data_IF_664472887570
#
_entry.id   IF_664472887570
#
_cell.length_a   1.000
_cell.length_b   1.000
_cell.length_c   1.000
_cell.angle_alpha   90.00
_cell.angle_beta   90.00
_cell.angle_gamma   90.00
#
_symmetry.space_group_name_H-M   'P 1'
#
loop_
_entity.id
_entity.type
_entity.pdbx_description
1 polymer ?
#
# COMPACT_ATOMS: atom_id res chain seq x y z
N UNK A 1 -22.35 -20.17 -10.81
CA UNK A 1 -23.13 -19.17 -9.71
C UNK A 1 -21.60 -18.64 -9.25
N UNK A 2 -21.76 -17.47 -9.72
CA UNK A 2 -20.20 -16.14 -9.36
C UNK A 2 -20.80 -16.38 -8.10
N UNK A 3 -20.22 -17.26 -7.39
CA UNK A 3 -20.03 -16.08 -5.76
C UNK A 3 -18.94 -15.61 -5.86
N UNK A 4 -19.20 -13.88 -5.37
CA UNK A 4 -18.10 -13.13 -5.34
C UNK A 4 -16.09 -13.45 -5.58
N UNK A 5 -15.92 -12.69 -6.80
CA UNK A 5 -14.25 -12.68 -6.65
C UNK A 5 -13.38 -12.49 -5.58
N UNK A 6 -14.42 -11.40 -4.49
CA UNK A 6 -13.68 -11.10 -3.42
C UNK A 6 -14.02 -11.86 -2.07
N UNK A 7 -12.84 -12.46 -0.89
CA UNK A 7 -13.33 -12.60 0.74
C UNK A 7 -14.15 -12.40 0.97
N UNK A 8 -15.14 -12.96 1.42
CA UNK A 8 -16.50 -11.87 2.52
C UNK A 8 -16.05 -10.17 2.10
N UNK A 9 -17.08 -10.19 1.09
CA UNK A 9 -17.05 -8.89 0.79
C UNK A 9 -17.29 -7.63 1.30
N UNK A 10 -18.53 -7.59 1.92
CA UNK A 10 -18.49 -6.77 3.01
C UNK A 10 -17.31 -6.28 3.98
N UNK A 11 -17.16 -7.29 4.52
CA UNK A 11 -15.78 -7.38 5.50
C UNK A 11 -14.70 -6.70 4.77
N UNK A 12 -14.25 -7.29 3.72
CA UNK A 12 -12.97 -6.89 2.73
C UNK A 12 -12.86 -5.33 2.35
N UNK A 13 -14.42 -5.03 1.97
CA UNK A 13 -14.26 -3.74 1.44
C UNK A 13 -14.21 -2.12 1.92
N UNK A 14 -14.62 -2.76 3.36
CA UNK A 14 -14.36 -2.01 4.73
C UNK A 14 -13.39 -1.88 5.17
N UNK A 15 -12.60 -3.20 5.55
CA UNK A 15 -11.10 -3.09 5.99
C UNK A 15 -10.63 -2.45 4.74
N UNK A 16 -10.68 -2.27 3.39
CA UNK A 16 -9.97 -1.94 2.53
C UNK A 16 -9.97 -0.68 2.48
N UNK A 17 -11.13 0.13 3.05
CA UNK A 17 -11.12 1.98 2.76
C UNK A 17 -10.85 1.87 4.29
N UNK A 18 -10.82 1.58 5.27
CA UNK A 18 -10.05 1.41 6.28
C UNK A 18 -8.39 1.94 6.56
N UNK A 19 -8.25 0.59 5.94
CA UNK A 19 -6.69 0.27 5.94
C UNK A 19 -5.91 1.97 4.78
N UNK A 20 -6.53 1.92 4.09
CA UNK A 20 -6.21 2.80 2.76
C UNK A 20 -6.48 4.33 3.78
N UNK A 21 -7.71 4.38 4.21
CA UNK A 21 -6.91 6.14 5.05
C UNK A 21 -6.11 6.29 6.16
N UNK A 22 -6.10 5.07 6.76
CA UNK A 22 -4.71 5.03 7.89
C UNK A 22 -3.85 5.11 6.77
N UNK A 23 -3.23 4.51 5.44
CA UNK A 23 -1.88 4.43 5.10
C UNK A 23 -1.74 5.73 4.25
N UNK A 24 -3.15 6.15 4.22
CA UNK A 24 -2.66 7.79 3.19
C UNK A 24 -2.93 8.82 4.21
N UNK A 25 -3.51 8.53 5.57
CA UNK A 25 -3.20 9.76 6.78
C UNK A 25 -1.97 10.02 7.21
N UNK A 26 -1.60 8.14 7.67
CA UNK A 26 -0.02 8.25 7.51
C UNK A 26 1.23 9.09 6.89
N UNK A 27 0.78 8.47 6.03
CA UNK A 27 1.88 9.03 4.90
C UNK A 27 1.48 10.91 4.55
N UNK A 28 0.36 11.75 4.79
CA UNK A 28 0.16 12.61 4.58
C UNK A 28 0.14 13.79 5.67
N UNK A 29 0.74 13.06 7.30
CA UNK A 29 0.58 13.65 8.01
C UNK A 29 2.27 13.77 8.73
N UNK A 30 2.91 13.27 7.80
CA UNK A 30 4.62 13.60 8.33
C UNK A 30 5.46 12.12 8.20
N UNK A 31 4.48 11.40 8.44
CA UNK A 31 5.03 9.91 8.24
C UNK A 31 6.22 9.94 7.20
N UNK A 32 5.22 9.72 6.10
CA UNK A 32 6.60 9.90 4.56
C UNK A 32 7.91 10.56 4.99
N UNK A 33 7.66 11.70 5.41
CA UNK A 33 9.23 12.98 5.42
C UNK A 33 9.59 11.95 6.90
N UNK A 34 9.10 11.47 7.73
CA UNK A 34 10.37 10.92 9.24
C UNK A 34 10.28 9.70 8.44
N UNK A 35 10.21 8.88 7.42
CA UNK A 35 10.95 7.37 6.75
C UNK A 35 11.88 7.75 5.93
N UNK A 36 11.84 9.26 5.41
CA UNK A 36 12.53 9.61 4.35
C UNK A 36 14.05 10.21 5.25
N UNK A 37 13.79 11.25 6.23
CA UNK A 37 14.71 11.19 7.18
C UNK A 37 15.55 10.04 7.72
N UNK A 38 15.16 9.13 8.20
CA UNK A 38 15.75 8.17 8.71
C UNK A 38 16.51 7.47 7.64
N UNK A 39 16.11 7.34 6.20
CA UNK A 39 17.29 6.78 5.35
C UNK A 39 18.09 8.10 4.44
N UNK A 40 18.00 9.05 4.97
CA UNK A 40 18.65 10.08 4.68
C UNK A 40 18.32 10.65 2.92
N UNK A 41 17.09 10.46 2.42
CA UNK A 41 16.49 11.13 1.11
C UNK A 41 16.42 12.45 1.07
N UNK A 42 16.92 13.28 0.23
CA UNK A 42 17.13 14.55 0.02
C UNK A 42 15.46 15.21 -0.48
N UNK A 43 15.05 15.96 0.03
CA UNK A 43 14.18 16.76 -0.54
C UNK A 43 13.69 17.41 -2.03
N UNK A 44 15.14 17.45 -3.08
CA UNK A 44 15.54 17.85 -3.85
C UNK A 44 15.30 16.51 -4.92
N UNK A 45 13.84 16.63 -5.26
CA UNK A 45 13.31 15.72 -6.59
C UNK A 45 13.47 16.27 -7.88
N UNK A 46 14.25 15.47 -8.33
CA UNK A 46 14.38 15.90 -10.43
C UNK A 46 13.18 15.73 -10.94
N UNK A 47 13.43 16.90 -11.87
CA UNK A 47 12.18 17.45 -13.06
C UNK A 47 11.97 16.67 -14.00
N UNK A 48 13.34 15.89 -14.50
CA UNK A 48 13.40 14.58 -15.27
C UNK A 48 12.73 13.34 -15.08
N UNK A 49 12.84 12.34 -15.65
CA UNK A 49 12.56 11.28 -15.36
C UNK A 49 13.41 10.77 -14.56
N UNK A 50 14.76 10.85 -13.96
CA UNK A 50 15.63 10.49 -12.53
C UNK A 50 14.63 10.94 -11.45
N UNK A 51 13.50 11.26 -11.76
CA UNK A 51 12.26 11.48 -9.96
C UNK A 51 11.67 10.28 -9.88
N UNK A 52 11.37 8.81 -10.69
CA UNK A 52 11.02 7.54 -10.42
C UNK A 52 12.00 6.90 -9.80
N UNK A 53 13.48 7.34 -10.14
CA UNK A 53 14.46 6.60 -9.16
C UNK A 53 15.07 7.53 -8.03
N UNK A 54 14.66 8.71 -7.41
CA UNK A 54 15.25 9.34 -6.59
C UNK A 54 14.86 8.36 -5.21
N UNK A 55 15.55 8.95 -4.72
CA UNK A 55 15.14 8.27 -2.98
C UNK A 55 13.82 8.04 -2.58
N UNK A 56 13.67 9.38 -2.61
CA UNK A 56 11.65 9.23 -1.77
C UNK A 56 10.83 8.88 -2.40
N UNK A 57 11.36 8.45 -3.91
CA UNK A 57 9.77 7.75 -4.73
C UNK A 57 10.37 6.55 -4.66
N UNK A 58 11.07 5.65 -4.22
CA UNK A 58 11.87 4.34 -3.78
C UNK A 58 11.22 3.84 -2.07
N UNK A 59 11.84 4.67 -1.60
CA UNK A 59 10.67 4.87 -0.41
C UNK A 59 9.43 5.05 -0.41
N UNK A 60 9.08 5.37 -1.13
CA UNK A 60 7.03 5.46 -1.16
C UNK A 60 6.67 4.60 -1.77
N UNK A 61 7.78 3.66 -2.56
CA UNK A 61 7.25 2.44 -3.43
C UNK A 61 7.16 1.68 -2.49
N UNK A 62 8.35 1.66 -2.12
CA UNK A 62 8.44 0.56 -0.58
C UNK A 62 7.60 0.36 0.20
N UNK A 63 7.09 1.74 0.84
CA UNK A 63 6.04 1.62 1.29
C UNK A 63 4.60 1.42 1.14
N UNK A 64 3.81 1.92 0.28
CA UNK A 64 3.18 1.12 -0.82
C UNK A 64 3.39 -0.20 -0.98
N UNK A 65 4.20 -1.03 -1.53
CA UNK A 65 4.25 -2.32 -1.39
C UNK A 65 4.00 -2.74 0.05
N UNK A 66 4.66 -2.81 0.80
CA UNK A 66 4.42 -2.76 2.51
C UNK A 66 3.06 -2.62 2.94
N UNK A 67 2.51 -1.71 2.22
CA UNK A 67 0.76 -1.72 3.16
C UNK A 67 -0.46 -2.21 2.42
N UNK A 68 -0.33 -2.64 0.77
CA UNK A 68 -0.51 -3.39 -0.11
C UNK A 68 -0.18 -5.42 0.39
N UNK A 69 0.99 -5.26 0.58
CA UNK A 69 1.29 -6.27 0.87
C UNK A 69 1.12 -7.43 2.45
N UNK A 70 1.12 -6.06 3.22
CA UNK A 70 0.13 -6.60 4.65
C UNK A 70 -1.32 -6.93 4.35
N UNK A 71 -1.92 -6.11 3.93
CA UNK A 71 -3.28 -6.42 4.19
C UNK A 71 -3.49 -7.38 2.80
N UNK A 72 -3.10 -7.86 1.91
CA UNK A 72 -2.79 -8.86 1.08
C UNK A 72 -3.04 -9.86 1.96
N UNK A 73 -1.57 -10.35 2.65
CA UNK A 73 -0.97 -11.44 3.14
C UNK A 73 -2.18 -11.39 4.42
N UNK A 74 -2.52 -10.62 4.99
CA UNK A 74 -3.79 -10.52 5.69
C UNK A 74 -4.74 -11.20 5.65
N UNK A 75 -5.32 -11.08 4.42
CA UNK A 75 -7.23 -11.82 3.53
C UNK A 75 -6.32 -12.56 3.13
N UNK A 76 -5.34 -13.27 2.54
CA UNK A 76 -4.29 -14.40 2.11
C UNK A 76 -4.51 -15.56 3.23
N UNK A 77 -4.45 -15.17 4.06
CA UNK A 77 -4.26 -16.12 5.63
C UNK A 77 -5.71 -16.18 6.57
N UNK A 78 -6.76 -14.82 6.66
CA UNK A 78 -7.87 -14.98 7.37
C UNK A 78 -8.78 -15.28 6.33
N UNK A 79 -8.97 -15.61 5.03
CA UNK A 79 -10.59 -15.74 4.07
C UNK A 79 -9.04 -16.52 2.84
N UNK A 80 -8.68 -17.34 2.99
CA UNK A 80 -8.23 -17.92 1.53
C UNK A 80 -9.25 -18.25 0.46
N UNK A 81 -9.11 -17.49 -0.81
CA UNK A 81 -9.87 -17.48 -1.87
C UNK A 81 -9.32 -17.72 -2.93
N UNK A 82 -10.00 -18.67 -3.91
CA UNK A 82 -9.26 -18.93 -5.11
C UNK A 82 -9.00 -17.89 -6.11
N UNK A 83 -9.20 -16.89 -6.33
CA UNK A 83 -9.30 -15.52 -6.87
C UNK A 83 -8.81 -14.31 -6.08
N UNK A 84 -8.60 -14.50 -5.16
CA UNK A 84 -7.61 -13.53 -4.11
C UNK A 84 -6.13 -13.07 -4.86
N UNK A 85 -5.40 -13.66 -5.91
CA UNK A 85 -4.42 -12.94 -6.31
C UNK A 85 -5.22 -12.27 -7.54
N UNK A 86 -6.22 -12.16 -8.19
CA UNK A 86 -6.55 -10.87 -8.99
C UNK A 86 -7.95 -10.38 -8.63
N UNK A 87 -8.25 -10.76 -7.30
CA UNK A 87 -9.10 -9.70 -6.03
C UNK A 87 -8.56 -8.95 -4.98
N UNK A 88 -7.21 -8.99 -4.95
CA UNK A 88 -6.79 -8.58 -3.84
C UNK A 88 -5.19 -7.67 -4.23
N UNK A 89 -4.34 -8.64 -5.43
CA UNK A 89 -3.13 -8.45 -5.82
C UNK A 89 -3.56 -7.72 -7.37
#
# INVERSE_FOLDING_TARGET
MFKSFFPKPGPFFMSAFVWALIAVIFWQAGGGDWVARLVGASDEVPISAARFWSLDYLIFYAYYLICVGLFATFWFIYSPHRWQYWSIL
#
